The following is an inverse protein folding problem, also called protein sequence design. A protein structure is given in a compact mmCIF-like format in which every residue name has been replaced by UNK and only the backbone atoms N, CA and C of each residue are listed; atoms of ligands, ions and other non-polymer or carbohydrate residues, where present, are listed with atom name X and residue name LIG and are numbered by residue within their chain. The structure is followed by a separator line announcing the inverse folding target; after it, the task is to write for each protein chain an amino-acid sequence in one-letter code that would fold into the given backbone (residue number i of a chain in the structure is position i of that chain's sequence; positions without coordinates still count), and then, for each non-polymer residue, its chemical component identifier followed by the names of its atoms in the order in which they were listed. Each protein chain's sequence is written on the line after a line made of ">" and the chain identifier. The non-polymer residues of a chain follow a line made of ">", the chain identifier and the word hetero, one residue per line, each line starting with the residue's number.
data_IF_955318374136
#
_entry.id   IF_955318374136
#
_cell.length_a   1.000
_cell.length_b   1.000
_cell.length_c   1.000
_cell.angle_alpha   90.00
_cell.angle_beta   90.00
_cell.angle_gamma   90.00
#
_symmetry.space_group_name_H-M   'P 1'
#
loop_
_entity.id
_entity.type
_entity.pdbx_description
1 polymer ?
#
# COMPACT_ATOMS: atom_id res chain seq x y z
N UNK A 1 -58.55 -36.28 53.07
CA UNK A 1 -58.07 -35.65 51.99
C UNK A 1 -56.80 -36.08 51.78
N UNK A 2 -56.27 -36.52 50.57
CA UNK A 2 -55.29 -36.79 50.06
C UNK A 2 -54.07 -35.96 49.45
N UNK A 3 -52.63 -36.20 49.88
CA UNK A 3 -51.93 -35.73 49.53
C UNK A 3 -51.50 -36.37 48.17
N UNK A 4 -50.61 -35.36 47.59
CA UNK A 4 -50.52 -35.66 45.83
C UNK A 4 -49.03 -36.40 46.48
N UNK A 5 -48.31 -37.34 45.91
CA UNK A 5 -47.30 -37.97 45.61
C UNK A 5 -46.26 -37.03 44.72
N UNK A 6 -45.01 -37.14 45.42
CA UNK A 6 -44.08 -36.23 44.88
C UNK A 6 -42.79 -38.24 43.93
N UNK A 7 -43.22 -37.72 42.80
CA UNK A 7 -42.33 -38.56 41.72
C UNK A 7 -41.34 -38.15 41.38
N UNK A 8 -40.49 -38.69 42.20
CA UNK A 8 -38.65 -39.08 41.43
C UNK A 8 -38.40 -39.94 40.37
N UNK A 9 -38.42 -39.35 39.46
CA UNK A 9 -37.58 -40.25 38.32
C UNK A 9 -36.42 -39.51 38.06
N UNK A 10 -35.46 -39.92 38.60
CA UNK A 10 -33.91 -40.19 38.25
C UNK A 10 -33.79 -41.12 37.66
N UNK A 11 -33.12 -40.30 35.61
CA UNK A 11 -33.39 -41.19 34.50
C UNK A 11 -31.50 -41.01 34.08
N UNK A 12 -30.81 -41.55 34.68
CA UNK A 12 -29.74 -41.90 33.86
C UNK A 12 -29.69 -41.80 32.39
N UNK A 13 -28.58 -41.19 31.55
CA UNK A 13 -27.64 -41.78 30.75
C UNK A 13 -26.63 -40.54 30.09
N UNK A 14 -25.69 -40.71 30.34
CA UNK A 14 -24.59 -39.88 29.89
C UNK A 14 -24.01 -40.73 28.70
N UNK A 15 -24.76 -40.45 26.81
CA UNK A 15 -23.85 -40.96 26.02
C UNK A 15 -24.28 -39.72 24.75
N UNK A 16 -23.11 -39.10 23.78
CA UNK A 16 -23.04 -38.98 22.98
C UNK A 16 -23.60 -37.27 22.50
N UNK A 17 -22.11 -36.33 22.45
CA UNK A 17 -21.83 -35.54 21.86
C UNK A 17 -22.02 -35.33 20.22
N UNK A 18 -22.08 -34.69 19.66
CA UNK A 18 -22.83 -34.84 17.76
C UNK A 18 -24.15 -34.56 17.97
N UNK A 19 -24.34 -33.21 17.79
CA UNK A 19 -25.49 -32.95 16.89
C UNK A 19 -25.40 -31.96 16.37
N UNK A 20 -25.15 -31.83 14.52
CA UNK A 20 -24.62 -31.41 13.83
C UNK A 20 -25.44 -29.75 13.36
N UNK A 21 -24.71 -28.68 13.41
CA UNK A 21 -25.20 -27.73 12.53
C UNK A 21 -25.63 -28.25 11.20
N UNK A 22 -27.18 -28.05 10.79
CA UNK A 22 -27.74 -28.08 9.67
C UNK A 22 -28.93 -26.88 9.10
N UNK A 23 -27.87 -26.14 8.23
CA UNK A 23 -28.93 -25.05 8.22
C UNK A 23 -29.52 -25.44 7.17
N UNK A 24 -30.80 -25.35 6.68
CA UNK A 24 -31.88 -25.44 5.42
C UNK A 24 -31.25 -24.82 4.23
N UNK A 25 -30.51 -25.33 3.23
CA UNK A 25 -30.56 -23.91 2.38
C UNK A 25 -31.28 -25.42 1.16
N UNK A 26 -32.60 -24.63 0.85
CA UNK A 26 -33.47 -25.27 -0.56
C UNK A 26 -32.87 -24.89 -1.32
N UNK A 27 -31.90 -25.80 -2.13
CA UNK A 27 -31.68 -25.36 -3.50
C UNK A 27 -33.07 -25.13 -4.58
N UNK A 28 -33.70 -24.42 -4.49
CA UNK A 28 -34.69 -24.11 -5.77
C UNK A 28 -33.89 -23.97 -6.92
N UNK A 29 -34.11 -24.76 -8.40
CA UNK A 29 -33.23 -24.67 -9.17
C UNK A 29 -33.87 -23.77 -10.19
N UNK A 30 -33.65 -22.69 -9.71
CA UNK A 30 -33.94 -21.25 -10.93
C UNK A 30 -33.68 -21.19 -11.85
N UNK A 31 -33.81 -20.87 -13.18
CA UNK A 31 -33.40 -20.69 -14.65
C UNK A 31 -32.36 -19.92 -14.36
N UNK A 32 -30.85 -20.33 -14.66
CA UNK A 32 -29.33 -19.44 -14.91
C UNK A 32 -30.18 -18.44 -16.12
N UNK A 33 -29.76 -16.88 -16.06
CA UNK A 33 -29.85 -16.26 -16.87
C UNK A 33 -28.66 -15.06 -16.30
N UNK A 34 -27.54 -15.00 -16.55
CA UNK A 34 -26.41 -14.20 -16.29
C UNK A 34 -26.25 -12.96 -17.26
N UNK A 35 -27.02 -12.08 -17.06
CA UNK A 35 -27.03 -10.99 -18.19
C UNK A 35 -27.91 -9.53 -17.25
N UNK A 36 -27.91 -9.34 -15.60
CA UNK A 36 -28.85 -8.74 -15.07
C UNK A 36 -28.01 -7.79 -14.18
N UNK A 37 -26.92 -7.13 -13.91
CA UNK A 37 -26.03 -6.38 -13.12
C UNK A 37 -27.07 -6.91 -11.40
N UNK A 38 -28.00 -6.84 -11.49
CA UNK A 38 -29.03 -5.89 -10.58
C UNK A 38 -29.57 -7.21 -9.90
N UNK A 39 -29.07 -8.15 -10.15
CA UNK A 39 -29.72 -9.52 -8.73
C UNK A 39 -29.03 -10.04 -7.75
N UNK A 40 -29.64 -10.04 -6.48
CA UNK A 40 -28.70 -10.75 -5.77
C UNK A 40 -28.13 -11.80 -5.36
N UNK A 41 -27.62 -12.74 -6.54
CA UNK A 41 -26.82 -13.62 -6.81
C UNK A 41 -25.36 -13.33 -7.76
N UNK A 42 -25.18 -11.61 -7.84
CA UNK A 42 -24.10 -11.49 -8.38
C UNK A 42 -23.08 -11.46 -7.59
N UNK A 43 -22.14 -12.61 -8.02
CA UNK A 43 -21.37 -13.87 -7.95
C UNK A 43 -20.00 -12.49 -8.22
N UNK A 44 -18.84 -12.55 -7.38
CA UNK A 44 -17.71 -11.90 -7.92
C UNK A 44 -16.57 -12.21 -8.63
N UNK A 45 -17.12 -13.59 -8.55
CA UNK A 45 -16.42 -14.87 -9.45
C UNK A 45 -16.16 -14.66 -11.36
N UNK A 46 -18.08 -13.88 -11.60
CA UNK A 46 -18.29 -13.76 -12.77
C UNK A 46 -17.88 -12.57 -13.52
N UNK A 47 -17.15 -11.99 -12.72
CA UNK A 47 -16.58 -10.49 -13.20
C UNK A 47 -15.29 -10.70 -14.22
N UNK A 48 -15.05 -10.26 -15.73
CA UNK A 48 -13.87 -11.08 -16.07
C UNK A 48 -12.59 -10.34 -15.83
N UNK A 49 -11.74 -10.71 -15.75
CA UNK A 49 -10.25 -10.55 -14.65
C UNK A 49 -10.06 -9.13 -15.22
N UNK A 50 -10.04 -8.82 -16.27
CA UNK A 50 -9.95 -7.62 -16.95
C UNK A 50 -10.41 -6.45 -15.81
N UNK A 51 -11.95 -6.53 -15.42
CA UNK A 51 -12.64 -5.56 -15.01
C UNK A 51 -12.38 -5.69 -13.54
N UNK A 52 -12.05 -6.41 -12.89
CA UNK A 52 -11.30 -6.47 -11.41
C UNK A 52 -9.72 -6.17 -11.77
N UNK A 53 -9.16 -6.22 -12.29
CA UNK A 53 -7.36 -5.71 -12.53
C UNK A 53 -7.64 -4.25 -13.00
N UNK A 54 -8.85 -3.96 -13.99
CA UNK A 54 -8.83 -2.27 -13.92
C UNK A 54 -9.19 -1.36 -13.24
N UNK A 55 -10.06 -2.12 -12.41
CA UNK A 55 -10.70 -1.85 -11.09
C UNK A 55 -9.31 -1.19 -10.46
N UNK A 56 -8.73 -2.35 -9.91
CA UNK A 56 -7.63 -2.24 -8.94
C UNK A 56 -6.47 -1.14 -9.70
N UNK A 57 -6.23 -1.37 -10.68
CA UNK A 57 -5.33 -0.47 -11.36
C UNK A 57 -5.88 1.45 -11.07
N UNK A 58 -7.23 1.14 -11.11
CA UNK A 58 -8.17 2.53 -11.43
C UNK A 58 -7.83 3.38 -9.84
N UNK A 59 -8.04 1.77 -8.60
CA UNK A 59 -8.18 2.81 -7.42
C UNK A 59 -6.34 3.16 -6.92
N UNK A 60 -6.13 1.91 -7.39
CA UNK A 60 -3.87 2.65 -7.21
C UNK A 60 -3.80 3.96 -7.70
N UNK A 61 -4.18 4.39 -9.31
CA UNK A 61 -4.12 5.51 -10.12
C UNK A 61 -4.70 6.27 -9.68
N UNK A 62 -5.86 6.63 -8.34
CA UNK A 62 -6.55 7.87 -8.33
C UNK A 62 -5.52 7.89 -6.84
N UNK A 63 -5.00 7.15 -6.17
CA UNK A 63 -4.23 7.12 -5.04
C UNK A 63 -2.92 7.66 -5.43
N UNK A 64 -1.97 7.55 -6.66
CA UNK A 64 -1.22 8.05 -7.04
C UNK A 64 -1.16 9.56 -7.51
N UNK A 65 -2.54 10.14 -8.07
CA UNK A 65 -3.16 11.41 -8.32
C UNK A 65 -3.18 12.25 -7.18
N UNK A 66 -3.74 11.51 -6.28
CA UNK A 66 -3.89 11.88 -4.58
C UNK A 66 -2.65 12.41 -4.30
N UNK A 67 -1.51 12.14 -4.36
CA UNK A 67 -0.41 11.78 -4.13
C UNK A 67 0.51 13.27 -4.67
N UNK A 68 0.07 13.01 -6.31
CA UNK A 68 0.58 14.25 -6.67
C UNK A 68 -0.40 15.53 -6.65
N UNK A 69 -1.27 15.67 -6.46
CA UNK A 69 -1.95 16.67 -5.87
C UNK A 69 -3.33 16.50 -4.31
N UNK A 70 -3.02 16.69 -3.45
CA UNK A 70 -3.39 16.56 -2.19
C UNK A 70 -4.65 17.11 -1.69
N UNK A 71 -5.48 16.76 -2.79
CA UNK A 71 -6.87 17.20 -2.48
C UNK A 71 -7.87 16.88 -1.53
N UNK A 72 -7.54 15.38 -0.71
CA UNK A 72 -8.75 14.47 -0.12
C UNK A 72 -8.37 13.53 0.44
N UNK A 73 -7.89 13.99 2.44
CA UNK A 73 -7.23 12.92 2.90
C UNK A 73 -7.86 11.66 3.17
N UNK A 74 -8.56 11.29 3.33
CA UNK A 74 -9.63 10.19 4.09
C UNK A 74 -9.69 8.79 3.34
N UNK A 75 -9.22 9.12 1.77
CA UNK A 75 -9.32 8.12 0.66
C UNK A 75 -8.02 7.35 1.31
N UNK A 76 -6.71 7.30 1.11
CA UNK A 76 -5.81 6.92 1.36
C UNK A 76 -5.12 5.89 2.69
N UNK A 77 -6.21 6.68 3.34
CA UNK A 77 -5.61 5.99 4.77
C UNK A 77 -7.24 4.93 4.95
N UNK A 78 -7.96 5.16 4.34
CA UNK A 78 -9.32 3.44 4.52
C UNK A 78 -8.90 2.48 4.14
N UNK A 79 -8.23 2.59 2.93
CA UNK A 79 -8.44 1.18 1.81
C UNK A 79 -6.66 0.83 1.61
N UNK A 80 -6.31 -0.52 2.69
CA UNK A 80 -4.97 -0.79 2.47
C UNK A 80 -4.64 -1.49 1.35
N UNK A 81 -3.95 -0.86 0.46
CA UNK A 81 -3.51 -1.76 -0.81
C UNK A 81 -2.06 -1.64 -1.04
N UNK A 82 -0.79 -2.92 -0.67
CA UNK A 82 0.15 -2.81 -0.75
C UNK A 82 0.55 -3.06 -2.83
N UNK A 83 -0.17 -3.19 -3.23
CA UNK A 83 -0.16 -3.50 -4.95
C UNK A 83 0.56 -2.24 -5.27
N UNK A 84 0.27 -0.84 -4.97
CA UNK A 84 0.68 0.57 -5.52
C UNK A 84 2.43 0.88 -5.04
N UNK A 85 2.55 0.48 -3.75
CA UNK A 85 4.06 0.68 -3.39
C UNK A 85 4.88 -0.37 -4.27
N UNK A 86 4.49 -1.48 -3.99
CA UNK A 86 4.85 -2.37 -4.53
C UNK A 86 5.35 -2.24 -6.24
N UNK A 87 4.46 -1.96 -7.11
CA UNK A 87 4.43 -1.11 -8.30
C UNK A 87 5.14 -0.50 -8.63
N UNK A 88 5.28 0.82 -7.28
CA UNK A 88 6.60 1.45 -7.57
C UNK A 88 7.51 1.47 -7.43
N UNK A 89 8.22 0.42 -5.96
CA UNK A 89 9.20 0.46 -5.87
C UNK A 89 9.40 -1.17 -7.36
N UNK A 90 8.85 -1.60 -7.87
CA UNK A 90 9.68 -2.21 -8.92
C UNK A 90 9.81 -1.40 -10.31
N UNK A 91 9.33 -0.12 -10.04
CA UNK A 91 9.03 0.50 -11.36
C UNK A 91 10.70 1.33 -11.00
N UNK A 92 10.75 2.20 -10.32
CA UNK A 92 12.12 2.09 -9.35
C UNK A 92 12.91 1.97 -9.65
N UNK A 93 13.10 0.83 -9.13
CA UNK A 93 13.85 -0.12 -9.37
C UNK A 93 14.93 -0.48 -10.82
N UNK A 94 13.78 -1.24 -12.10
CA UNK A 94 13.86 -1.17 -12.95
C UNK A 94 14.40 -0.01 -13.83
N UNK A 95 14.20 1.47 -13.50
CA UNK A 95 14.51 2.61 -13.99
C UNK A 95 15.78 2.91 -13.59
N UNK A 96 15.92 2.77 -12.70
CA UNK A 96 17.47 2.73 -12.13
C UNK A 96 18.68 1.37 -12.35
N UNK A 97 18.40 0.45 -12.66
CA UNK A 97 19.00 -0.89 -13.19
C UNK A 97 19.17 -0.31 -14.50
N UNK A 98 18.50 0.60 -15.46
CA UNK A 98 19.00 0.70 -17.12
C UNK A 98 19.97 1.73 -17.29
N UNK A 99 21.43 1.55 -16.42
CA UNK A 99 22.46 2.14 -16.39
C UNK A 99 23.66 1.26 -16.46
N UNK A 100 23.55 0.05 -15.88
CA UNK A 100 24.91 -0.79 -15.43
C UNK A 100 24.79 -1.38 -16.84
N UNK A 101 26.06 -0.79 -17.82
CA UNK A 101 26.71 -1.60 -18.84
C UNK A 101 27.25 -3.26 -18.51
N UNK A 102 26.46 -4.49 -19.07
CA UNK A 102 26.54 -5.79 -19.55
C UNK A 102 28.26 -6.27 -18.74
N UNK A 103 28.49 -6.69 -17.84
CA UNK A 103 29.14 -7.82 -17.39
C UNK A 103 29.02 -8.54 -16.33
N UNK A 104 28.25 -7.92 -14.91
CA UNK A 104 28.40 -8.46 -13.70
C UNK A 104 27.71 -7.74 -13.08
N UNK A 105 26.48 -8.28 -12.82
CA UNK A 105 25.97 -8.59 -11.50
C UNK A 105 24.66 -7.43 -11.91
N UNK A 106 23.75 -7.56 -12.70
CA UNK A 106 22.53 -6.56 -12.45
C UNK A 106 21.50 -7.45 -11.27
N UNK A 107 21.72 -8.01 -10.20
CA UNK A 107 20.91 -8.43 -9.46
C UNK A 107 20.58 -7.95 -8.19
N UNK A 108 21.68 -7.01 -7.87
CA UNK A 108 21.72 -6.16 -6.48
C UNK A 108 20.77 -5.48 -6.67
N UNK A 109 20.23 -4.19 -7.81
CA UNK A 109 19.98 -3.06 -7.52
C UNK A 109 18.10 -3.14 -6.72
N UNK A 110 17.79 -4.02 -7.71
CA UNK A 110 16.20 -4.24 -7.32
C UNK A 110 16.10 -5.07 -5.72
N UNK A 111 16.76 -5.39 -5.20
CA UNK A 111 16.78 -6.14 -4.15
C UNK A 111 17.41 -4.96 -3.04
N UNK A 112 18.64 -4.18 -3.49
CA UNK A 112 18.37 -3.50 -2.53
C UNK A 112 17.19 -1.98 -2.60
N UNK A 113 17.06 -1.84 -4.04
CA UNK A 113 15.81 -0.19 -3.69
C UNK A 113 14.52 -1.40 -3.02
N UNK A 114 14.43 -2.52 -2.87
CA UNK A 114 12.80 -2.97 -2.38
C UNK A 114 13.33 -3.80 -0.54
N UNK A 115 14.44 -3.51 -0.37
CA UNK A 115 14.86 -3.88 0.93
C UNK A 115 14.78 -1.93 1.53
N UNK A 116 15.78 -1.46 1.02
CA UNK A 116 15.20 -0.33 1.41
C UNK A 116 13.92 0.69 1.53
N UNK A 117 13.48 0.41 0.60
CA UNK A 117 11.71 1.03 0.96
C UNK A 117 10.80 0.48 1.97
N UNK A 118 11.36 -1.19 2.10
CA UNK A 118 9.96 -2.07 3.18
C UNK A 118 10.74 -1.84 4.24
N UNK A 119 11.86 -1.97 4.43
CA UNK A 119 12.64 -1.93 5.73
C UNK A 119 12.32 -0.35 6.41
N UNK A 120 12.86 0.36 5.39
CA UNK A 120 12.23 1.69 5.75
C UNK A 120 10.91 2.33 6.16
N UNK A 121 10.29 1.71 5.48
CA UNK A 121 8.37 2.13 5.88
C UNK A 121 8.39 1.50 6.82
N UNK A 122 8.94 -0.08 7.03
CA UNK A 122 8.60 -0.32 8.43
C UNK A 122 9.31 0.37 9.67
N UNK A 123 10.30 0.70 9.79
CA UNK A 123 10.97 1.54 10.67
C UNK A 123 10.38 2.84 11.38
N UNK A 124 9.86 3.76 9.96
CA UNK A 124 8.91 5.22 10.17
C UNK A 124 7.94 4.94 10.93
N UNK A 125 7.00 3.50 10.27
CA UNK A 125 5.92 3.28 11.18
C UNK A 125 5.83 2.68 11.93
N UNK A 126 6.82 1.92 12.21
CA UNK A 126 6.87 1.49 14.22
C UNK A 126 7.71 2.92 14.54
N UNK A 127 7.84 3.76 14.56
CA UNK A 127 8.13 5.12 14.94
C UNK A 127 7.05 5.91 15.45
N UNK A 128 6.58 5.67 14.15
CA UNK A 128 5.22 6.73 13.92
C UNK A 128 3.94 5.91 15.16
N UNK A 129 4.16 4.86 15.27
CA UNK A 129 3.35 4.09 16.27
C UNK A 129 3.82 4.05 17.54
N UNK A 130 4.71 3.73 17.99
CA UNK A 130 5.26 4.44 19.46
C UNK A 130 5.09 5.40 19.99
N UNK A 131 4.99 6.48 18.57
CA UNK A 131 4.14 7.88 19.45
C UNK A 131 3.26 8.23 19.89
N UNK A 132 2.29 7.10 19.19
CA UNK A 132 0.45 7.02 19.58
C UNK A 132 -0.22 7.31 18.69
N UNK A 133 0.84 7.23 17.28
CA UNK A 133 -0.25 7.13 15.63
C UNK A 133 -1.42 6.04 15.60
N UNK A 134 -2.77 6.71 15.32
CA UNK A 134 -4.16 5.84 15.84
C UNK A 134 -4.18 5.08 14.02
N UNK A 135 -3.20 5.03 13.06
CA UNK A 135 -3.14 4.58 11.92
C UNK A 135 -2.40 3.05 12.24
N UNK A 136 -3.01 2.32 11.51
CA UNK A 136 -2.36 0.97 11.56
C UNK A 136 -0.95 0.91 10.28
N UNK A 137 -0.33 -0.43 10.86
CA UNK A 137 0.95 -0.47 10.98
C UNK A 137 1.29 -0.43 9.08
N UNK A 138 0.20 -1.00 8.32
CA UNK A 138 0.48 -1.61 7.25
C UNK A 138 -0.40 -0.82 6.05
N UNK A 139 -0.97 -0.05 6.77
CA UNK A 139 -1.77 1.94 5.93
C UNK A 139 -0.79 2.70 5.96
N UNK A 140 0.13 2.44 7.19
CA UNK A 140 1.16 3.75 6.92
C UNK A 140 2.19 3.34 6.24
N UNK A 141 2.57 1.96 6.05
CA UNK A 141 3.21 1.55 4.98
C UNK A 141 3.19 1.86 3.55
N UNK A 142 1.67 1.86 2.98
CA UNK A 142 1.33 2.13 2.25
C UNK A 142 1.30 3.30 1.44
N UNK A 143 0.49 4.22 3.16
CA UNK A 143 0.36 5.72 2.82
C UNK A 143 2.53 6.11 2.20
N UNK A 144 3.05 6.11 2.87
CA UNK A 144 4.73 5.84 2.29
C UNK A 144 5.49 5.73 1.48
N UNK A 145 4.57 3.88 0.97
CA UNK A 145 4.82 4.10 -0.72
C UNK A 145 4.23 4.50 -1.35
N UNK A 146 3.02 5.12 -1.20
CA UNK A 146 2.62 5.91 -2.46
C UNK A 146 2.91 7.37 -2.73
N UNK A 147 3.60 8.00 -1.17
CA UNK A 147 4.06 9.37 -1.53
C UNK A 147 5.32 9.19 -2.09
N UNK A 148 5.97 8.00 -2.71
CA UNK A 148 7.19 7.99 -3.99
C UNK A 148 6.92 8.30 -5.09
N UNK A 149 5.56 8.30 -5.45
CA UNK A 149 5.17 8.71 -6.63
C UNK A 149 5.60 9.90 -7.11
N UNK A 150 6.26 10.89 -6.61
CA UNK A 150 6.82 12.22 -6.88
C UNK A 150 8.44 11.77 -7.11
N UNK A 151 8.99 11.16 -6.60
CA UNK A 151 10.33 10.67 -6.38
C UNK A 151 10.38 9.72 -7.81
N UNK A 152 9.37 8.46 -8.02
CA UNK A 152 9.52 7.94 -9.02
C UNK A 152 8.98 8.95 -10.64
N UNK A 153 8.87 9.79 -10.60
CA UNK A 153 8.18 10.61 -11.50
C UNK A 153 9.76 11.80 -11.86
N UNK A 154 10.26 12.06 -10.59
CA UNK A 154 11.48 12.68 -10.93
C UNK A 154 12.70 11.70 -11.33
N UNK A 155 12.73 10.64 -11.15
CA UNK A 155 13.52 9.68 -11.54
C UNK A 155 13.12 9.40 -12.98
N UNK A 156 12.01 9.47 -13.49
CA UNK A 156 11.58 8.98 -14.96
C UNK A 156 12.31 10.51 -15.68
N UNK A 157 11.85 11.48 -15.53
CA UNK A 157 12.42 12.86 -16.05
C UNK A 157 14.16 12.80 -16.08
N UNK A 158 14.53 12.58 -15.12
CA UNK A 158 16.16 12.48 -14.87
C UNK A 158 16.56 11.51 -16.17
N UNK A 159 15.35 10.67 -16.46
CA UNK A 159 16.02 9.49 -17.56
C UNK A 159 15.91 10.16 -18.80
N UNK A 160 14.68 10.51 -18.86
CA UNK A 160 14.65 10.79 -20.09
C UNK A 160 15.32 12.39 -20.59
N UNK A 161 15.56 13.43 -19.39
CA UNK A 161 16.93 14.46 -19.41
C UNK A 161 18.59 13.33 -19.94
N UNK A 162 18.81 12.28 -19.49
CA UNK A 162 19.72 11.49 -19.52
C UNK A 162 20.03 11.19 -20.98
N UNK A 163 18.96 11.41 -21.83
CA UNK A 163 18.89 10.98 -23.56
C UNK A 163 19.39 12.17 -24.35
N UNK A 164 19.77 13.26 -23.47
CA UNK A 164 19.83 14.29 -24.00
C UNK A 164 21.68 14.70 -23.98
N UNK A 165 22.28 15.37 -24.96
CA UNK A 165 23.95 15.51 -24.69
C UNK A 165 23.51 16.00 -22.94
N UNK A 166 24.80 15.40 -22.54
CA UNK A 166 25.40 15.76 -21.18
C UNK A 166 26.58 16.88 -20.97
N UNK A 167 25.69 17.72 -20.46
CA UNK A 167 26.02 19.18 -19.36
C UNK A 167 25.89 19.71 -18.20
N UNK A 168 27.45 20.11 -17.97
CA UNK A 168 26.89 20.21 -16.42
C UNK A 168 25.72 21.44 -16.02
N UNK A 169 25.01 21.88 -16.61
CA UNK A 169 23.70 22.61 -16.70
C UNK A 169 22.61 21.31 -16.24
N UNK A 170 22.67 20.49 -17.26
CA UNK A 170 21.76 18.88 -16.61
C UNK A 170 22.03 18.67 -15.98
N UNK A 171 23.14 18.54 -14.80
CA UNK A 171 23.29 17.77 -13.68
C UNK A 171 22.90 19.00 -12.53
N UNK A 172 22.92 20.04 -12.94
CA UNK A 172 22.18 20.79 -11.41
C UNK A 172 20.87 20.61 -11.87
N UNK A 173 19.97 20.57 -12.98
CA UNK A 173 18.53 20.57 -13.41
C UNK A 173 18.45 19.16 -12.92
N UNK A 174 18.90 17.98 -12.68
CA UNK A 174 18.69 16.86 -12.62
C UNK A 174 18.25 16.80 -10.92
N UNK A 175 19.49 17.19 -10.61
CA UNK A 175 19.52 17.68 -8.79
C UNK A 175 18.26 18.77 -8.55
N UNK A 176 17.81 19.56 -8.94
CA UNK A 176 16.77 20.50 -8.58
C UNK A 176 15.09 19.31 -8.82
N UNK A 177 15.40 18.54 -10.13
CA UNK A 177 14.12 17.65 -10.30
C UNK A 177 14.29 16.25 -9.08
N UNK A 178 15.09 16.07 -8.80
CA UNK A 178 15.51 15.41 -8.08
C UNK A 178 14.96 15.56 -6.28
N UNK A 179 15.54 16.90 -6.11
CA UNK A 179 15.04 17.68 -4.88
C UNK A 179 13.80 17.73 -4.63
N UNK A 180 13.12 18.64 -5.97
CA UNK A 180 11.46 18.71 -5.54
C UNK A 180 10.43 17.11 -5.97
N UNK A 181 11.00 16.19 -5.97
CA UNK A 181 10.06 15.27 -6.03
C UNK A 181 10.26 15.15 -4.30
N UNK A 182 11.63 15.00 -3.86
CA UNK A 182 11.90 14.72 -2.39
C UNK A 182 11.18 15.40 -1.52
N UNK A 183 10.90 16.94 -1.69
CA UNK A 183 9.93 17.69 -1.26
C UNK A 183 8.85 17.54 -1.36
N UNK A 184 8.31 17.50 -2.58
CA UNK A 184 6.82 16.89 -2.52
C UNK A 184 6.33 15.82 -1.69
N UNK A 185 7.54 14.72 -1.80
CA UNK A 185 7.27 13.13 -1.64
C UNK A 185 7.02 13.42 0.09
N UNK A 186 7.66 14.05 0.85
CA UNK A 186 7.99 14.43 2.03
C UNK A 186 6.56 15.60 2.65
N UNK A 187 6.43 16.61 1.97
CA UNK A 187 4.76 17.72 1.95
C UNK A 187 3.78 16.32 2.37
N UNK A 188 3.66 15.75 1.19
CA UNK A 188 2.81 15.18 0.58
C UNK A 188 2.50 13.66 2.46
N UNK A 189 3.70 12.90 2.74
CA UNK A 189 3.96 11.72 3.74
C UNK A 189 3.41 13.03 4.79
N UNK A 190 3.86 14.21 5.52
CA UNK A 190 3.76 15.19 6.55
C UNK A 190 2.20 15.72 6.58
N UNK A 191 1.73 15.43 5.82
CA UNK A 191 -0.14 15.69 5.86
C UNK A 191 -1.01 14.71 5.43
N UNK A 192 -0.46 13.40 4.77
CA UNK A 192 -1.12 12.53 5.36
C UNK A 192 -0.80 11.96 6.71
N UNK A 193 -0.07 11.28 7.30
CA UNK A 193 0.75 10.83 8.28
C UNK A 193 0.76 12.00 9.76
N UNK A 194 0.97 13.07 8.74
CA UNK A 194 1.03 14.04 10.38
C UNK A 194 -0.01 13.95 11.17
N UNK A 195 -1.36 14.00 10.68
CA UNK A 195 -2.38 14.56 10.77
C UNK A 195 -3.39 13.36 11.83
N UNK A 196 -2.62 11.63 11.87
CA UNK A 196 -2.86 11.02 12.72
C UNK A 196 -2.11 11.13 14.09
N UNK A 197 -1.15 11.98 14.33
CA UNK A 197 -0.13 11.84 15.03
C UNK A 197 -0.82 13.28 16.31
N UNK A 198 -0.37 12.84 17.23
CA UNK A 198 -0.86 14.24 18.49
C UNK A 198 0.02 15.30 18.27
N UNK A 199 -0.37 15.95 18.16
CA UNK A 199 0.10 17.54 18.14
C UNK A 199 1.23 17.73 18.58
N UNK A 200 1.94 17.44 20.22
CA UNK A 200 2.67 17.74 20.98
C UNK A 200 3.99 17.23 20.00
N UNK A 201 3.57 15.92 19.22
CA UNK A 201 4.80 14.84 18.94
C UNK A 201 4.75 14.80 17.46
N UNK A 202 4.51 15.95 17.02
CA UNK A 202 4.44 15.45 15.50
C UNK A 202 5.68 15.89 15.01
N UNK A 203 6.34 15.98 15.21
CA UNK A 203 8.17 16.66 14.65
C UNK A 203 8.82 15.61 14.94
N UNK A 204 8.57 15.12 16.20
CA UNK A 204 9.33 13.17 16.63
C UNK A 204 8.97 12.81 15.08
N UNK A 205 7.85 12.25 14.71
CA UNK A 205 7.24 11.77 13.75
C UNK A 205 7.65 11.82 12.17
N UNK A 206 8.12 13.51 12.01
CA UNK A 206 8.57 13.54 10.71
C UNK A 206 9.95 13.65 10.31
N UNK A 207 10.58 13.50 11.65
CA UNK A 207 12.03 13.63 11.64
C UNK A 207 12.47 12.05 10.34
N UNK A 208 11.96 10.80 11.17
CA UNK A 208 11.91 9.95 10.71
C UNK A 208 11.83 9.61 8.76
N UNK A 209 10.46 10.34 8.90
CA UNK A 209 10.26 10.26 7.41
C UNK A 209 11.06 11.19 6.40
N UNK A 210 11.41 11.80 6.88
CA UNK A 210 12.16 13.25 5.82
C UNK A 210 13.53 12.23 5.75
N UNK A 211 14.16 11.50 6.65
CA UNK A 211 15.42 10.93 6.26
C UNK A 211 14.90 9.62 5.62
N UNK A 212 14.06 8.84 5.58
CA UNK A 212 13.68 8.12 4.56
C UNK A 212 13.32 8.30 3.23
N UNK A 213 12.61 9.28 2.99
CA UNK A 213 12.49 9.89 1.47
C UNK A 213 13.98 10.30 0.87
N UNK A 214 14.83 11.15 1.80
CA UNK A 214 16.33 11.48 1.92
C UNK A 214 16.89 10.65 1.40
N UNK A 215 16.88 9.19 2.04
CA UNK A 215 18.16 8.20 1.24
C UNK A 215 17.50 7.73 -0.02
N UNK A 216 15.94 7.63 -0.14
CA UNK A 216 15.40 7.23 -1.29
C UNK A 216 15.71 8.71 -2.57
N UNK A 217 16.10 9.31 -2.14
CA UNK A 217 16.39 10.78 -3.09
C UNK A 217 17.47 10.70 -3.45
N UNK A 218 18.72 10.29 -2.58
CA UNK A 218 19.76 10.44 -2.46
C UNK A 218 20.47 9.03 -3.52
N UNK A 219 19.93 7.99 -3.33
CA UNK A 219 20.05 7.01 -3.83
C UNK A 219 19.66 7.08 -5.54
N UNK A 220 18.36 7.88 -5.52
CA UNK A 220 17.90 8.20 -7.25
C UNK A 220 19.53 9.07 -7.88
N UNK A 221 19.75 9.70 -7.12
CA UNK A 221 21.03 11.06 -7.60
C UNK A 221 22.29 10.37 -8.05
N UNK A 222 22.63 9.44 -6.67
CA UNK A 222 23.65 8.83 -7.02
C UNK A 222 24.09 7.46 -8.24
N UNK A 223 22.77 6.60 -8.31
CA UNK A 223 22.99 5.85 -9.52
C UNK A 223 22.61 6.24 -10.92
N UNK A 224 22.27 7.79 -10.53
CA UNK A 224 22.03 8.41 -11.78
C UNK A 224 23.08 9.42 -12.50
N UNK A 225 24.57 9.39 -11.34
CA UNK A 225 25.77 10.16 -11.86
C UNK A 225 26.77 9.78 -12.22
N UNK A 226 26.41 7.99 -12.41
CA UNK A 226 27.41 6.84 -13.17
C UNK A 226 27.10 6.67 -14.61
#
# INVERSE_FOLDING_TARGET
>A
MSSPETKLELYDDYASATESMEGQMSVQSASRNTTDPSAPNFSTLDEPIKDTFLRDVKAVGVKFYHVLIPREKKTLLKDWDLWGPLILCTFMATFLQGTGDELYDGGPEFAQVFVIVWIGAMIVTLNSKLLGGNISIFQSVCVLGYCLTPCALALLVCRIILLAEQTTFLFFLRLIVAGGGFGWATYASIIFLGDSQPANRKALAVYPIFLFYFIISWLVVAHSNV
#
